data_IF_080602002435
#
_entry.id   IF_080602002435
#
_cell.length_a   1.000
_cell.length_b   1.000
_cell.length_c   1.000
_cell.angle_alpha   90.00
_cell.angle_beta   90.00
_cell.angle_gamma   90.00
#
_symmetry.space_group_name_H-M   'P 1'
#
loop_
_entity.id
_entity.type
_entity.pdbx_description
1 polymer ?
#
# COMPACT_ATOMS: atom_id res chain seq x y z
N UNK A 1 18.14 -7.98 -27.70
CA UNK A 1 17.57 -6.78 -26.09
C UNK A 1 19.11 -5.82 -26.87
N UNK A 2 19.03 -4.35 -26.52
CA UNK A 2 20.41 -3.80 -27.09
C UNK A 2 20.44 -2.93 -25.30
N UNK A 3 21.11 -2.59 -24.69
CA UNK A 3 22.23 -1.87 -23.88
C UNK A 3 20.96 -0.71 -23.55
N UNK A 4 20.34 -0.53 -22.39
CA UNK A 4 20.03 0.46 -21.94
C UNK A 4 20.29 1.31 -20.83
N UNK A 5 20.27 2.54 -20.77
CA UNK A 5 20.33 3.39 -19.70
C UNK A 5 18.92 3.52 -18.88
N UNK A 6 19.68 3.08 -17.39
CA UNK A 6 17.91 3.20 -16.74
C UNK A 6 18.49 4.68 -15.81
N UNK A 7 17.98 5.81 -15.60
CA UNK A 7 17.93 6.41 -14.59
C UNK A 7 16.69 6.86 -13.41
N UNK A 8 16.91 6.66 -12.49
CA UNK A 8 16.06 7.08 -11.32
C UNK A 8 16.38 8.38 -10.72
N UNK A 9 15.45 9.10 -10.33
CA UNK A 9 15.34 10.42 -9.65
C UNK A 9 14.96 10.63 -8.74
N UNK A 10 14.55 10.99 -7.53
CA UNK A 10 14.01 11.69 -6.38
C UNK A 10 13.77 12.94 -6.81
N UNK A 11 12.48 13.90 -6.77
CA UNK A 11 12.37 15.26 -6.95
C UNK A 11 11.49 15.64 -5.57
N UNK A 12 12.39 16.42 -4.80
CA UNK A 12 11.32 17.26 -4.15
C UNK A 12 10.17 17.63 -4.41
N UNK A 13 9.21 18.43 -3.95
CA UNK A 13 7.49 19.04 -3.96
C UNK A 13 8.03 20.07 -5.03
N UNK A 14 9.08 20.86 -5.01
CA UNK A 14 9.32 21.93 -6.10
C UNK A 14 9.98 21.34 -7.10
N UNK A 15 9.76 20.29 -7.61
CA UNK A 15 10.51 19.50 -9.02
C UNK A 15 11.88 19.59 -8.52
N UNK A 16 13.08 19.77 -7.48
CA UNK A 16 14.12 20.45 -7.48
C UNK A 16 15.28 18.63 -7.41
N UNK A 17 15.80 17.98 -7.93
CA UNK A 17 16.34 16.72 -7.81
C UNK A 17 17.25 16.82 -6.62
N UNK A 18 17.22 15.80 -5.33
CA UNK A 18 17.68 15.87 -4.24
C UNK A 18 18.37 14.22 -4.24
N UNK A 19 18.03 13.46 -5.21
CA UNK A 19 18.97 12.35 -5.22
C UNK A 19 18.68 11.29 -6.63
N UNK A 20 20.30 10.96 -7.15
CA UNK A 20 20.03 10.60 -8.36
C UNK A 20 20.87 9.22 -8.53
N UNK A 21 20.39 8.60 -9.67
CA UNK A 21 21.63 7.84 -10.02
C UNK A 21 21.38 6.60 -11.61
N UNK A 22 22.18 6.65 -12.61
CA UNK A 22 22.17 6.16 -13.70
C UNK A 22 22.61 5.04 -13.73
N UNK A 23 22.30 3.79 -13.78
CA UNK A 23 22.87 2.08 -14.30
C UNK A 23 22.73 1.92 -15.55
N UNK A 24 23.21 1.03 -16.18
CA UNK A 24 23.54 0.32 -17.25
C UNK A 24 22.48 -1.13 -16.93
N UNK A 25 21.62 -1.16 -17.48
CA UNK A 25 20.88 -2.46 -18.27
C UNK A 25 21.46 -3.70 -19.19
N UNK A 26 22.42 -4.59 -18.48
CA UNK A 26 22.86 -5.63 -19.58
C UNK A 26 21.24 -6.09 -20.52
N UNK A 27 22.00 -5.80 -21.63
CA UNK A 27 21.09 -6.88 -22.82
C UNK A 27 20.97 -8.17 -22.50
N UNK A 28 19.99 -8.58 -22.08
CA UNK A 28 19.53 -10.18 -22.15
C UNK A 28 18.92 -10.84 -22.52
N UNK A 29 18.13 -12.21 -22.69
CA UNK A 29 17.01 -13.13 -23.30
C UNK A 29 16.30 -12.98 -22.48
N UNK A 30 16.16 -12.36 -21.35
CA UNK A 30 15.31 -12.43 -20.29
C UNK A 30 14.10 -11.12 -20.67
N UNK A 31 12.62 -11.94 -20.96
CA UNK A 31 11.62 -10.86 -21.06
C UNK A 31 11.55 -9.72 -20.25
N UNK A 32 11.56 -9.33 -18.42
CA UNK A 32 11.55 -9.16 -17.91
C UNK A 32 13.04 -9.19 -16.75
N UNK A 33 13.38 -7.54 -16.92
CA UNK A 33 14.73 -7.72 -16.43
C UNK A 33 14.34 -6.47 -15.19
N UNK A 34 14.89 -7.10 -13.89
CA UNK A 34 15.17 -6.33 -12.47
C UNK A 34 16.12 -5.54 -12.50
N UNK A 35 15.93 -4.15 -12.39
CA UNK A 35 17.27 -3.43 -12.26
C UNK A 35 17.46 -2.63 -10.77
N UNK A 36 17.68 -3.26 -9.63
CA UNK A 36 18.01 -2.76 -8.79
C UNK A 36 18.98 -1.25 -8.47
N UNK A 37 18.22 -0.11 -7.98
CA UNK A 37 18.89 0.94 -7.55
C UNK A 37 18.51 1.30 -6.24
N UNK A 38 19.80 1.32 -5.60
CA UNK A 38 19.66 2.32 -4.13
C UNK A 38 20.33 3.75 -4.02
N UNK A 39 19.48 4.61 -3.55
CA UNK A 39 19.31 5.98 -3.31
C UNK A 39 19.38 6.51 -1.88
N UNK A 40 20.22 7.44 -1.98
CA UNK A 40 20.14 8.16 -0.23
C UNK A 40 19.77 9.27 -0.55
N UNK A 41 18.66 9.64 0.74
CA UNK A 41 18.05 11.11 0.76
C UNK A 41 19.07 11.77 2.40
N UNK A 42 20.07 12.73 2.32
CA UNK A 42 20.25 13.21 3.20
C UNK A 42 19.19 14.01 4.45
N UNK A 43 19.06 13.45 5.32
CA UNK A 43 17.83 14.06 6.30
C UNK A 43 16.76 14.44 5.46
N UNK A 44 15.94 13.58 5.33
CA UNK A 44 14.74 13.32 4.54
C UNK A 44 13.65 14.01 4.88
N UNK A 45 12.69 15.10 4.51
CA UNK A 45 11.11 15.13 5.10
C UNK A 45 10.39 13.64 5.06
N UNK A 46 10.18 13.72 6.15
CA UNK A 46 9.07 12.52 6.46
C UNK A 46 7.74 12.43 6.27
N UNK A 47 7.22 11.71 5.56
CA UNK A 47 5.38 11.72 4.82
C UNK A 47 5.13 11.40 6.63
N UNK A 48 4.06 11.91 7.09
CA UNK A 48 3.96 12.17 9.19
C UNK A 48 2.68 12.06 8.94
N UNK A 49 1.59 11.44 8.72
CA UNK A 49 0.48 11.66 8.12
C UNK A 49 -0.34 13.27 8.09
N UNK A 50 -1.37 13.17 9.03
CA UNK A 50 -2.11 14.09 8.50
C UNK A 50 -1.02 15.58 9.25
N UNK A 51 -0.07 15.45 9.76
CA UNK A 51 0.43 16.42 9.97
C UNK A 51 1.58 17.39 8.94
N UNK A 52 1.96 15.86 8.05
CA UNK A 52 2.89 16.22 7.23
C UNK A 52 2.75 15.33 6.18
N UNK A 53 1.83 15.37 5.26
CA UNK A 53 1.76 13.91 3.97
C UNK A 53 2.40 14.20 3.27
N UNK A 54 4.03 14.84 3.67
CA UNK A 54 5.23 15.22 2.30
C UNK A 54 5.49 14.17 1.64
N UNK A 55 5.44 14.28 0.11
CA UNK A 55 5.70 13.30 -1.53
C UNK A 55 6.53 13.64 -1.93
N UNK A 56 8.01 12.59 -1.88
CA UNK A 56 8.56 13.15 -3.06
C UNK A 56 7.96 13.01 -4.46
N UNK A 57 9.22 12.72 -5.55
CA UNK A 57 8.11 12.39 -6.97
C UNK A 57 9.83 11.07 -7.53
N UNK A 58 9.58 10.27 -7.60
CA UNK A 58 10.57 9.04 -7.85
C UNK A 58 9.89 9.07 -9.52
N UNK A 59 11.32 9.75 -10.28
CA UNK A 59 11.54 9.91 -11.94
C UNK A 59 11.98 8.79 -12.38
N UNK A 60 11.61 8.12 -13.15
CA UNK A 60 12.30 6.56 -13.81
C UNK A 60 12.32 6.79 -15.11
N UNK A 61 13.52 6.91 -15.63
CA UNK A 61 13.39 6.95 -17.12
C UNK A 61 14.65 5.65 -17.63
N UNK A 62 13.67 5.29 -19.03
CA UNK A 62 15.09 4.18 -19.59
C UNK A 62 15.24 4.66 -21.35
N UNK A 63 16.15 4.71 -21.11
CA UNK A 63 17.22 5.36 -22.52
C UNK A 63 17.15 4.40 -23.56
N UNK A 64 17.14 4.19 -24.48
CA UNK A 64 17.43 3.24 -25.61
C UNK A 64 18.76 3.69 -26.56
N UNK A 65 19.66 2.63 -26.84
CA UNK A 65 20.97 3.10 -27.72
C UNK A 65 20.48 4.22 -28.94
N UNK A 66 19.37 4.16 -29.66
CA UNK A 66 19.00 4.65 -30.37
C UNK A 66 18.20 6.38 -30.17
N UNK A 67 18.16 6.60 -28.79
CA UNK A 67 17.63 7.71 -28.22
C UNK A 67 15.94 7.29 -28.22
N UNK A 68 15.53 6.97 -28.13
CA UNK A 68 14.22 6.32 -27.84
C UNK A 68 14.19 6.65 -26.07
N UNK A 69 13.41 7.20 -25.11
CA UNK A 69 13.25 7.55 -24.05
C UNK A 69 11.88 7.42 -23.58
N UNK A 70 11.61 6.09 -22.69
CA UNK A 70 10.06 6.02 -21.94
C UNK A 70 10.43 7.07 -20.17
N UNK A 71 9.43 7.52 -19.68
CA UNK A 71 9.43 7.96 -18.57
C UNK A 71 8.23 7.62 -17.38
N UNK A 72 8.33 7.34 -16.43
CA UNK A 72 7.44 7.47 -15.38
C UNK A 72 7.79 8.06 -14.59
N UNK A 73 6.74 9.11 -13.65
CA UNK A 73 6.74 9.54 -12.23
C UNK A 73 5.80 8.99 -11.65
N UNK A 74 6.30 8.59 -10.43
CA UNK A 74 5.72 8.30 -9.00
C UNK A 74 5.70 9.08 -7.82
N UNK A 75 4.77 9.20 -7.07
CA UNK A 75 4.83 9.95 -5.70
C UNK A 75 5.96 8.62 -5.03
N UNK A 76 6.52 9.03 -3.88
CA UNK A 76 6.88 8.81 -2.63
C UNK A 76 7.07 9.33 -1.25
N UNK A 77 6.39 8.70 -0.28
CA UNK A 77 6.51 8.91 1.13
C UNK A 77 7.62 8.33 1.98
N UNK A 78 8.32 8.84 2.51
CA UNK A 78 8.97 8.20 3.48
C UNK A 78 8.75 7.96 5.17
N UNK A 79 8.49 6.68 5.53
CA UNK A 79 8.53 6.82 6.79
C UNK A 79 8.58 5.35 7.56
N UNK A 80 8.87 5.39 8.82
CA UNK A 80 8.98 4.38 9.62
C UNK A 80 7.52 3.92 10.19
N UNK A 81 7.14 3.04 9.91
CA UNK A 81 6.00 2.39 11.16
C UNK A 81 6.41 0.62 11.94
N UNK A 82 5.84 1.05 13.36
CA UNK A 82 5.74 0.13 14.21
C UNK A 82 4.93 -0.10 14.99
N UNK A 83 4.38 -1.62 15.36
CA UNK A 83 3.49 -1.26 16.56
C UNK A 83 4.12 -2.34 17.70
N UNK A 84 4.01 -1.65 18.81
CA UNK A 84 4.44 -2.27 20.45
C UNK A 84 3.63 -2.32 21.41
N UNK A 85 3.48 -3.48 22.27
CA UNK A 85 2.02 -3.81 23.38
C UNK A 85 2.01 -1.96 24.06
N UNK A 86 3.40 -1.23 24.79
CA UNK A 86 3.46 -0.23 25.68
C UNK A 86 2.90 0.91 24.50
N UNK A 87 3.22 1.40 23.59
CA UNK A 87 3.07 2.40 22.81
C UNK A 87 1.95 2.73 21.97
N UNK A 88 1.85 1.24 21.35
CA UNK A 88 0.39 1.02 20.05
C UNK A 88 0.94 1.11 18.85
N UNK A 89 0.59 1.95 18.31
CA UNK A 89 1.08 2.61 16.68
C UNK A 89 2.03 3.79 16.73
N UNK A 90 3.03 3.38 16.64
CA UNK A 90 3.86 4.23 16.52
C UNK A 90 4.90 4.64 14.33
N UNK A 91 4.66 5.44 14.78
CA UNK A 91 4.85 6.39 13.47
C UNK A 91 6.45 7.24 13.20
N UNK A 92 7.33 7.12 12.60
CA UNK A 92 8.54 8.14 12.78
C UNK A 92 9.12 8.08 13.83
N UNK A 93 8.86 6.82 14.43
CA UNK A 93 9.18 6.82 16.50
C UNK A 93 9.16 7.62 17.18
N UNK A 94 7.82 7.93 16.74
CA UNK A 94 6.57 8.87 17.88
C UNK A 94 5.51 7.94 17.99
N UNK A 95 4.77 7.75 19.13
CA UNK A 95 3.58 7.19 19.59
C UNK A 95 2.13 8.16 18.61
N UNK A 96 1.20 7.34 18.45
CA UNK A 96 0.37 7.97 17.74
C UNK A 96 -1.17 7.61 17.69
N UNK A 97 -2.39 7.76 18.48
CA UNK A 97 -3.55 7.57 18.59
C UNK A 97 -4.18 7.85 17.50
N UNK A 98 -4.35 6.90 16.59
CA UNK A 98 -5.22 6.75 15.35
C UNK A 98 -7.12 7.04 15.93
N UNK A 99 -7.22 8.30 15.12
CA UNK A 99 -8.70 8.52 15.22
C UNK A 99 -9.46 8.01 13.74
N UNK A 100 -10.07 7.11 13.99
CA UNK A 100 -10.22 6.26 12.06
C UNK A 100 -11.47 5.89 12.21
N UNK A 101 -11.96 6.20 10.51
CA UNK A 101 -13.57 5.49 10.47
C UNK A 101 -13.24 4.31 9.32
N UNK A 102 -14.13 3.77 9.62
CA UNK A 102 -14.28 2.35 8.01
C UNK A 102 -14.97 3.32 7.20
N UNK A 103 -14.46 2.85 6.11
CA UNK A 103 -15.33 3.25 4.65
C UNK A 103 -15.74 2.03 4.10
N UNK A 104 -17.08 1.60 3.77
CA UNK A 104 -17.32 0.57 2.10
C UNK A 104 -17.51 1.31 1.12
N UNK A 105 -16.95 0.95 0.02
CA UNK A 105 -16.43 1.16 -1.31
C UNK A 105 -18.10 1.26 -2.10
N UNK A 106 -19.05 1.77 -1.17
CA UNK A 106 -20.92 2.55 -1.83
C UNK A 106 -20.97 3.45 -1.57
N UNK A 107 -22.31 3.75 -2.31
CA UNK A 107 -22.89 5.03 -2.78
C UNK A 107 -24.02 4.94 -2.95
N UNK A 108 -25.19 5.32 -2.16
CA UNK A 108 -26.55 5.31 -2.45
C UNK A 108 -27.04 5.84 -3.90
N UNK A 109 -27.66 5.01 -4.44
CA UNK A 109 -27.95 4.86 -6.46
C UNK A 109 -27.02 4.79 -7.04
N UNK A 110 -25.87 4.44 -6.12
CA UNK A 110 -24.25 4.42 -7.63
C UNK A 110 -24.08 2.70 -7.10
N UNK A 111 -24.17 1.90 -5.68
CA UNK A 111 -23.77 1.07 -5.52
C UNK A 111 -22.20 1.14 -4.98
N UNK A 112 -21.40 0.26 -6.39
CA UNK A 112 -19.85 -0.07 -6.05
C UNK A 112 -19.55 0.85 -7.38
N UNK A 113 -20.30 1.52 -8.20
CA UNK A 113 -20.05 1.91 -9.24
C UNK A 113 -19.37 3.53 -8.84
N UNK A 114 -18.50 3.95 -7.72
CA UNK A 114 -18.06 5.13 -8.11
C UNK A 114 -17.09 5.67 -8.69
N UNK A 115 -17.37 6.79 -8.93
CA UNK A 115 -16.12 8.13 -9.82
C UNK A 115 -15.08 8.54 -8.82
N UNK A 116 -14.14 8.81 -9.07
CA UNK A 116 -12.76 9.30 -8.65
C UNK A 116 -13.61 10.66 -7.97
N UNK A 117 -14.62 11.05 -7.96
CA UNK A 117 -15.02 12.27 -7.39
C UNK A 117 -15.74 12.05 -6.31
N UNK A 118 -16.50 11.09 -6.49
CA UNK A 118 -17.22 10.16 -5.34
C UNK A 118 -16.41 9.72 -4.30
N UNK A 119 -14.94 9.30 -4.54
CA UNK A 119 -13.99 8.58 -3.80
C UNK A 119 -13.78 9.97 -3.10
N UNK A 120 -12.97 11.02 -3.98
CA UNK A 120 -12.64 12.23 -3.73
C UNK A 120 -13.61 13.06 -2.19
N UNK A 121 -14.56 13.22 -2.57
CA UNK A 121 -15.57 13.74 -2.01
C UNK A 121 -15.80 12.31 -0.51
N UNK A 122 -15.77 11.26 -0.33
CA UNK A 122 -15.83 10.94 0.77
C UNK A 122 -14.59 10.95 1.83
N UNK A 123 -13.27 11.03 1.07
CA UNK A 123 -12.07 11.64 1.57
C UNK A 123 -11.93 12.65 2.27
N UNK A 124 -12.49 13.67 1.82
CA UNK A 124 -12.47 14.92 1.89
C UNK A 124 -13.48 15.19 3.29
N UNK A 125 -14.68 14.45 3.07
CA UNK A 125 -15.62 14.44 4.51
C UNK A 125 -15.10 13.52 5.55
N UNK A 126 -14.56 12.63 5.58
CA UNK A 126 -13.15 12.01 6.36
C UNK A 126 -12.31 12.89 7.16
N UNK A 127 -11.43 13.24 6.32
CA UNK A 127 -10.78 14.62 7.02
C UNK A 127 -11.15 15.72 7.51
N UNK A 128 -12.09 16.14 6.75
CA UNK A 128 -12.69 16.99 7.31
C UNK A 128 -13.40 17.34 8.50
N UNK A 129 -13.96 16.10 9.42
CA UNK A 129 -14.62 15.49 10.64
C UNK A 129 -13.20 15.43 11.40
N UNK A 130 -11.71 15.81 10.75
CA UNK A 130 -10.52 15.62 11.65
C UNK A 130 -10.16 14.34 12.26
N UNK A 131 -10.72 12.78 11.11
CA UNK A 131 -10.13 11.81 11.24
C UNK A 131 -8.93 12.02 11.00
N UNK A 132 -7.60 10.90 11.30
CA UNK A 132 -6.29 11.12 10.97
C UNK A 132 -6.20 9.62 10.17
N UNK A 133 -7.33 8.36 10.81
CA UNK A 133 -6.94 7.08 9.86
C UNK A 133 -8.40 6.52 9.33
N UNK A 134 -8.21 5.70 8.35
CA UNK A 134 -9.24 5.31 7.55
C UNK A 134 -8.97 4.02 7.25
N UNK A 135 -9.82 3.18 7.82
CA UNK A 135 -10.20 1.21 7.30
C UNK A 135 -10.88 1.40 6.15
N UNK A 136 -10.10 0.87 5.08
CA UNK A 136 -10.92 0.24 4.01
C UNK A 136 -12.00 -1.56 4.22
N UNK A 137 -12.91 -0.87 4.46
CA UNK A 137 -13.69 -2.42 4.79
C UNK A 137 -14.96 -3.11 3.79
N UNK A 138 -14.41 -4.34 3.72
CA UNK A 138 -13.37 -5.15 4.31
C UNK A 138 -12.29 -5.78 3.14
N UNK A 139 -11.94 -5.04 2.44
CA UNK A 139 -11.31 -5.22 0.83
C UNK A 139 -10.08 -4.35 0.66
N UNK A 140 -9.58 -4.46 -0.29
CA UNK A 140 -8.61 -3.18 -0.60
C UNK A 140 -9.90 -1.97 -1.39
N UNK A 141 -9.30 -0.91 -1.37
CA UNK A 141 -9.68 0.36 -2.23
C UNK A 141 -9.22 0.12 -3.42
N UNK A 142 -9.93 0.89 -4.34
CA UNK A 142 -9.25 1.85 -5.45
C UNK A 142 -7.76 2.92 -5.03
N UNK A 143 -6.72 2.32 -6.50
CA UNK A 143 -6.59 3.19 -6.28
C UNK A 143 -6.14 4.73 -6.26
N UNK A 144 -6.92 5.16 -6.60
CA UNK A 144 -7.16 6.44 -6.32
C UNK A 144 -7.99 7.19 -4.98
N UNK A 145 -8.63 5.80 -4.25
CA UNK A 145 -8.56 6.15 -2.08
C UNK A 145 -7.27 6.34 -1.88
N UNK A 146 -6.10 5.35 -2.44
CA UNK A 146 -4.97 5.37 -1.70
C UNK A 146 -3.65 6.33 -1.83
N UNK A 147 -4.38 7.09 -3.23
CA UNK A 147 -3.08 8.39 -4.16
C UNK A 147 -3.96 9.69 -2.90
N UNK A 148 -5.26 9.70 -2.39
CA UNK A 148 -6.26 10.44 -1.67
C UNK A 148 -5.28 10.73 -0.32
N UNK A 149 -5.32 9.70 0.52
CA UNK A 149 -5.17 9.11 1.93
C UNK A 149 -3.55 9.49 1.33
N UNK A 150 -2.90 9.05 0.92
CA UNK A 150 -1.33 9.66 0.45
C UNK A 150 -1.03 10.70 0.68
N UNK A 151 -2.04 11.83 0.14
CA UNK A 151 -1.90 13.46 0.04
C UNK A 151 -2.96 13.97 1.20
N UNK A 152 -3.83 13.35 1.63
CA UNK A 152 -4.30 13.80 3.01
C UNK A 152 -3.77 13.82 4.16
N UNK A 153 -2.54 12.54 4.45
CA UNK A 153 -2.38 12.16 5.62
C UNK A 153 -3.04 10.41 6.19
N UNK A 154 -3.90 10.37 5.43
CA UNK A 154 -4.81 9.37 6.27
C UNK A 154 -3.83 7.97 6.80
N UNK A 155 -3.78 7.88 8.35
CA UNK A 155 -3.15 6.20 8.36
C UNK A 155 -4.20 5.07 7.37
N UNK A 156 -3.85 4.21 6.83
CA UNK A 156 -4.81 3.33 6.02
C UNK A 156 -4.41 2.15 6.40
N UNK A 157 -5.47 1.00 7.28
CA UNK A 157 -5.83 0.20 7.62
C UNK A 157 -6.34 -0.70 5.88
N UNK A 158 -5.66 -1.79 5.16
CA UNK A 158 -6.12 -2.35 4.17
C UNK A 158 -6.48 -3.43 3.93
N UNK A 159 -7.48 -4.51 4.00
CA UNK A 159 -7.49 -5.53 4.17
C UNK A 159 -7.86 -6.64 3.13
N UNK A 160 -6.94 -7.78 3.28
CA UNK A 160 -7.47 -9.16 2.15
C UNK A 160 -8.77 -9.13 2.58
N UNK A 161 -9.59 -9.24 1.17
CA UNK A 161 -11.12 -9.72 1.21
C UNK A 161 -11.60 -11.36 1.34
N UNK A 162 -10.95 -11.51 3.04
CA UNK A 162 -11.33 -13.00 3.45
C UNK A 162 -12.61 -12.42 5.01
N UNK A 163 -13.55 -12.69 4.80
CA UNK A 163 -14.83 -11.92 5.24
C UNK A 163 -16.01 -12.80 5.80
N UNK A 164 -15.89 -13.18 6.81
CA UNK A 164 -17.13 -13.85 7.38
C UNK A 164 -16.72 -15.47 7.42
N UNK A 165 -16.37 -15.90 6.43
CA UNK A 165 -16.07 -17.33 6.51
C UNK A 165 -14.84 -17.38 5.71
N UNK A 166 -14.26 -18.78 6.76
CA UNK A 166 -13.24 -19.64 6.43
C UNK A 166 -13.34 -20.71 5.68
N UNK A 167 -12.78 -21.52 4.59
CA UNK A 167 -13.07 -22.73 4.22
C UNK A 167 -11.99 -23.76 4.35
N UNK A 168 -11.49 -25.16 4.87
CA UNK A 168 -10.67 -26.00 5.04
C UNK A 168 -10.54 -26.24 3.73
N UNK A 169 -9.82 -25.68 2.35
CA UNK A 169 -9.82 -26.05 1.43
C UNK A 169 -8.29 -25.61 1.17
N UNK A 170 -7.54 -26.41 0.46
CA UNK A 170 -6.20 -25.75 -0.51
C UNK A 170 -7.02 -24.64 -1.26
N UNK A 171 -7.64 -25.24 -2.19
CA UNK A 171 -7.84 -23.71 -3.32
C UNK A 171 -8.17 -22.74 -2.28
N UNK A 172 -8.57 -22.52 -1.08
CA UNK A 172 -9.44 -21.10 -0.63
C UNK A 172 -8.21 -20.31 0.30
N UNK A 173 -6.90 -21.58 0.15
CA UNK A 173 -5.85 -20.84 1.03
C UNK A 173 -5.03 -20.27 0.33
N UNK A 174 -4.32 -21.15 -0.86
CA UNK A 174 -3.86 -20.52 -1.99
C UNK A 174 -4.46 -19.50 -2.41
N UNK A 175 -5.56 -18.98 -2.80
CA UNK A 175 -6.44 -17.58 -2.75
C UNK A 175 -6.61 -16.84 -2.17
N UNK A 176 -6.43 -17.03 -1.01
CA UNK A 176 -6.28 -15.99 -0.13
C UNK A 176 -5.01 -15.36 0.34
N UNK A 177 -3.50 -16.10 -0.03
CA UNK A 177 -2.17 -15.54 -0.23
C UNK A 177 -2.17 -15.20 -1.51
N UNK A 178 -2.77 -15.52 -3.04
CA UNK A 178 -2.79 -14.56 -3.87
C UNK A 178 -3.28 -13.59 -4.01
N UNK A 179 -4.08 -12.99 -3.06
CA UNK A 179 -5.19 -12.06 -2.90
C UNK A 179 -4.47 -10.96 -2.47
N UNK A 180 -3.26 -11.70 -0.98
CA UNK A 180 -3.00 -10.58 -0.02
C UNK A 180 -1.70 -10.41 -0.65
N UNK A 181 -0.81 -11.33 -1.32
CA UNK A 181 0.35 -10.68 -2.37
C UNK A 181 -0.26 -9.78 -3.50
N UNK A 182 -1.12 -10.03 -4.28
CA UNK A 182 -1.73 -8.80 -5.05
C UNK A 182 -1.81 -7.55 -4.60
N UNK A 183 -2.77 -7.99 -3.53
CA UNK A 183 -2.79 -5.87 -2.68
C UNK A 183 -1.26 -5.60 -1.98
N UNK A 184 -0.60 -6.18 -1.38
CA UNK A 184 0.74 -5.79 -1.55
C UNK A 184 1.89 -5.27 -2.49
N UNK A 185 1.69 -5.83 -3.48
CA UNK A 185 2.53 -5.73 -4.69
C UNK A 185 1.72 -4.39 -5.63
N UNK A 186 0.50 -4.51 -5.54
CA UNK A 186 0.06 -3.37 -6.49
C UNK A 186 0.08 -2.09 -4.89
N UNK A 187 -0.14 -1.96 -4.36
CA UNK A 187 -0.10 -1.18 -2.91
C UNK A 187 0.94 -0.72 -2.10
N UNK A 188 2.05 -1.31 -2.60
CA UNK A 188 3.28 -1.07 -1.44
C UNK A 188 3.91 0.50 -1.56
N UNK A 189 3.85 1.00 -2.27
CA UNK A 189 4.56 2.22 -2.95
C UNK A 189 3.68 3.76 -1.91
N UNK A 190 2.57 2.73 -1.69
CA UNK A 190 1.20 4.04 -0.69
C UNK A 190 2.07 4.02 0.34
N UNK A 191 2.84 5.29 0.97
CA UNK A 191 2.98 5.54 2.71
C UNK A 191 1.67 5.44 3.53
N UNK A 192 0.42 6.28 3.46
CA UNK A 192 -0.71 6.12 3.74
C UNK A 192 -1.08 4.60 4.61
N UNK A 193 -0.76 3.52 3.30
CA UNK A 193 -1.08 2.06 3.86
C UNK A 193 0.06 1.27 5.12
N UNK A 194 -0.23 1.52 6.31
CA UNK A 194 0.62 1.37 7.38
C UNK A 194 0.33 -0.16 7.87
N UNK A 195 -0.64 -0.67 7.66
CA UNK A 195 -1.15 -1.84 8.28
C UNK A 195 -1.74 -2.97 7.04
N UNK A 196 -1.36 -4.11 6.82
CA UNK A 196 -2.38 -5.08 6.08
C UNK A 196 -3.53 -6.20 7.16
N UNK A 197 -4.87 -5.96 7.05
CA UNK A 197 -5.51 -6.24 7.99
C UNK A 197 -5.80 -8.33 6.66
N UNK A 198 -6.26 -9.50 7.30
CA UNK A 198 -5.75 -10.20 7.15
C UNK A 198 -7.30 -10.94 7.06
N UNK A 199 -8.34 -10.33 7.96
CA UNK A 199 -9.55 -10.85 7.67
C UNK A 199 -10.64 -9.63 8.35
N UNK A 200 -12.01 -10.12 7.77
CA UNK A 200 -12.89 -9.34 8.96
C UNK A 200 -14.11 -10.22 9.11
N UNK A 201 -14.14 -10.60 10.64
CA UNK A 201 -15.47 -10.88 11.26
C UNK A 201 -15.49 -12.76 11.29
N UNK A 202 -14.37 -13.12 10.55
CA UNK A 202 -14.43 -14.55 10.69
C UNK A 202 -14.90 -15.54 12.03
N UNK A 203 -15.54 -16.49 11.30
CA UNK A 203 -15.79 -17.50 13.19
C UNK A 203 -17.32 -16.84 13.69
N UNK A 204 -17.83 -15.42 13.54
CA UNK A 204 -18.86 -14.86 13.54
C UNK A 204 -20.19 -15.30 13.71
N UNK A 205 -20.22 -16.65 12.13
CA UNK A 205 -20.99 -16.52 12.04
C UNK A 205 -21.06 -18.83 11.89
N UNK A 206 -20.87 -19.64 13.22
CA UNK A 206 -20.50 -20.71 13.32
C UNK A 206 -21.10 -22.16 12.37
N UNK A 207 -22.28 -21.44 12.00
CA UNK A 207 -23.29 -22.84 11.52
C UNK A 207 -22.77 -23.10 10.12
N UNK A 208 -22.21 -22.33 8.95
CA UNK A 208 -21.97 -22.55 7.70
C UNK A 208 -21.15 -23.00 7.31
N UNK A 209 -20.00 -22.79 7.36
CA UNK A 209 -18.89 -22.88 6.46
C UNK A 209 -17.30 -23.31 7.09
N UNK A 210 -17.23 -22.45 8.27
CA UNK A 210 -15.66 -23.11 9.07
C UNK A 210 -15.91 -24.01 10.45
N UNK A 211 -17.12 -25.05 9.99
CA UNK A 211 -16.95 -25.94 11.08
C UNK A 211 -15.80 -26.90 10.82
N UNK A 212 -14.89 -27.39 11.95
CA UNK A 212 -14.02 -28.01 11.82
C UNK A 212 -12.62 -27.44 11.04
N UNK A 213 -12.61 -25.68 10.80
CA UNK A 213 -11.28 -25.80 10.49
C UNK A 213 -10.82 -24.65 11.48
N UNK A 214 -9.29 -25.19 11.86
CA UNK A 214 -8.56 -24.56 12.38
C UNK A 214 -8.24 -23.32 12.34
N UNK A 215 -8.70 -22.39 12.60
CA UNK A 215 -8.96 -20.81 12.56
C UNK A 215 -7.74 -20.15 12.91
N UNK A 216 -6.97 -20.41 14.18
CA UNK A 216 -5.76 -19.60 14.89
C UNK A 216 -4.61 -20.28 13.82
N UNK A 217 -4.61 -21.75 13.24
CA UNK A 217 -3.29 -21.96 12.44
C UNK A 217 -3.18 -21.54 11.08
N UNK A 218 -4.64 -21.17 10.36
CA UNK A 218 -5.32 -20.23 9.16
C UNK A 218 -4.62 -19.17 9.44
N UNK A 219 -4.92 -18.36 10.27
CA UNK A 219 -4.74 -16.96 10.45
C UNK A 219 -3.28 -16.80 10.83
N UNK A 220 -2.80 -17.59 11.56
CA UNK A 220 -1.46 -17.95 11.67
C UNK A 220 -0.44 -18.12 10.51
N UNK A 221 -0.95 -18.82 9.78
CA UNK A 221 -0.13 -18.65 8.18
C UNK A 221 0.00 -17.94 7.47
N UNK A 222 -1.60 -17.32 7.58
CA UNK A 222 -1.51 -16.10 6.31
C UNK A 222 -1.33 -14.74 7.07
N UNK A 223 -1.34 -14.58 8.23
CA UNK A 223 -0.13 -13.82 8.91
C UNK A 223 1.62 -13.82 8.82
N UNK A 224 1.91 -14.62 8.51
CA UNK A 224 2.87 -15.33 8.26
C UNK A 224 3.43 -14.79 7.09
N UNK A 225 2.62 -15.19 6.27
CA UNK A 225 2.96 -15.03 4.79
C UNK A 225 2.47 -13.74 4.48
N UNK A 226 1.88 -12.68 5.27
CA UNK A 226 1.94 -11.31 4.56
C UNK A 226 3.05 -10.55 4.96
N UNK A 227 3.46 -11.00 6.36
CA UNK A 227 4.95 -10.32 7.03
C UNK A 227 6.37 -11.04 6.18
N UNK A 228 6.09 -12.10 5.65
CA UNK A 228 7.34 -12.53 4.74
C UNK A 228 7.49 -11.57 3.47
N UNK A 229 5.84 -10.98 3.33
CA UNK A 229 5.87 -10.49 1.72
C UNK A 229 6.18 -8.88 2.13
N UNK A 230 5.52 -8.88 2.63
CA UNK A 230 5.96 -7.58 3.13
C UNK A 230 6.37 -6.98 4.90
N UNK A 231 7.60 -7.42 5.32
CA UNK A 231 7.73 -6.70 6.66
C UNK A 231 8.13 -5.40 7.06
N UNK A 232 7.38 -4.76 6.45
CA UNK A 232 7.77 -3.24 6.56
C UNK A 232 6.74 -2.92 7.50
N UNK A 233 5.69 -3.28 7.37
CA UNK A 233 4.04 -3.16 8.01
C UNK A 233 3.49 -4.54 8.48
#
# INVERSE_FOLDING_TARGET
>A
IRDRDVAVEILDMKGRKVAGKTVKAAAGEKKNLEVPVTLAIPNPVLWNGVRNPYLYQVKTSVRTADGQTDEMVQPLGLRTVSVNPKEGFVLNGKPMQIKGVSRHQDMKGKGWALSPEDEERDIRLIADMGADGLRTGHYPASSNVYDLCDKTGLVVWSEVPNVNLVRDTPEFRENNRLQAREMIYQNWNHPSICMWGIFNEIGHQPEASSKGVDMEAELTELNKFVKETDPSR
#
